data_IF_009031287627
#
_entry.id   IF_009031287627
#
_cell.length_a   1.000
_cell.length_b   1.000
_cell.length_c   1.000
_cell.angle_alpha   90.00
_cell.angle_beta   90.00
_cell.angle_gamma   90.00
#
_symmetry.space_group_name_H-M   'P 1'
#
loop_
_entity.id
_entity.type
_entity.pdbx_description
1 polymer ?
#
# COMPACT_ATOMS: atom_id res chain seq x y z
N UNK A 1 35.02 68.79 37.43
CA UNK A 1 33.83 69.04 38.18
C UNK A 1 32.84 69.56 37.24
N UNK A 2 31.78 69.44 37.54
CA UNK A 2 30.18 68.95 36.60
C UNK A 2 29.53 70.35 37.38
N UNK A 3 29.31 71.15 36.98
CA UNK A 3 28.48 72.44 37.28
C UNK A 3 26.85 71.58 37.37
N UNK A 4 26.01 71.85 38.34
CA UNK A 4 24.55 71.35 38.49
C UNK A 4 23.73 72.25 38.20
N UNK A 5 23.91 72.25 36.62
CA UNK A 5 22.39 73.19 36.26
C UNK A 5 21.34 72.70 36.87
N UNK A 6 20.76 73.45 37.99
CA UNK A 6 19.00 73.03 38.46
C UNK A 6 18.45 74.24 37.24
N UNK A 7 17.20 73.44 37.05
CA UNK A 7 16.41 74.22 36.08
C UNK A 7 15.40 75.05 36.53
N UNK A 8 15.19 75.97 36.06
CA UNK A 8 14.20 77.34 36.97
C UNK A 8 12.74 76.61 36.27
N UNK A 9 11.63 76.89 37.46
CA UNK A 9 10.44 75.96 37.04
C UNK A 9 9.69 76.49 35.79
N UNK A 10 10.16 77.72 35.62
CA UNK A 10 9.19 78.09 34.19
C UNK A 10 9.88 77.18 33.18
N UNK A 11 11.16 77.36 33.04
CA UNK A 11 12.00 75.75 31.84
C UNK A 11 11.04 74.55 32.29
N UNK A 12 10.82 73.70 33.25
CA UNK A 12 10.39 72.95 33.74
C UNK A 12 8.82 73.10 32.96
N UNK A 13 8.18 73.40 33.14
CA UNK A 13 6.99 73.89 32.99
C UNK A 13 6.63 74.47 31.69
N UNK A 14 7.12 74.60 30.57
CA UNK A 14 7.52 74.29 29.13
C UNK A 14 7.83 73.18 28.75
N UNK A 15 8.45 72.64 28.89
CA UNK A 15 9.53 71.20 28.92
C UNK A 15 8.13 70.18 28.76
N UNK A 16 7.23 70.57 29.98
CA UNK A 16 6.24 69.23 30.80
C UNK A 16 5.52 68.85 29.54
N UNK A 17 4.66 69.44 28.47
CA UNK A 17 3.83 68.92 27.76
C UNK A 17 4.72 67.90 26.97
N UNK A 18 5.99 68.10 26.31
CA UNK A 18 6.72 67.25 25.34
C UNK A 18 7.41 65.88 26.40
N UNK A 19 7.72 66.39 28.06
CA UNK A 19 8.22 65.28 29.35
C UNK A 19 6.95 64.35 29.08
N UNK A 20 5.59 64.74 29.11
CA UNK A 20 4.64 63.71 29.40
C UNK A 20 4.39 63.07 28.29
N UNK A 21 4.10 63.48 26.98
CA UNK A 21 4.25 62.55 25.83
C UNK A 21 5.20 61.43 25.68
N UNK A 22 6.32 61.71 26.45
CA UNK A 22 7.60 60.87 25.95
C UNK A 22 8.32 61.11 25.30
N UNK A 23 8.48 62.52 24.28
CA UNK A 23 9.46 63.35 23.44
C UNK A 23 10.50 63.60 23.67
N UNK A 24 10.94 64.15 25.17
CA UNK A 24 11.94 64.70 25.26
C UNK A 24 13.47 63.59 25.40
N UNK A 25 14.45 64.19 25.03
CA UNK A 25 15.94 63.19 24.88
C UNK A 25 15.97 62.37 26.44
N UNK A 26 16.58 61.65 26.24
CA UNK A 26 17.17 61.26 27.85
C UNK A 26 17.75 62.17 28.81
N UNK A 27 18.63 62.94 28.52
CA UNK A 27 19.00 63.96 29.24
C UNK A 27 18.49 65.14 29.61
N UNK A 28 17.47 65.74 28.82
CA UNK A 28 16.39 66.32 29.27
C UNK A 28 15.68 65.87 30.07
N UNK A 29 14.67 64.46 30.20
CA UNK A 29 14.03 63.55 30.60
C UNK A 29 14.98 63.73 32.29
N UNK A 30 15.78 63.32 32.40
CA UNK A 30 16.31 63.50 33.57
C UNK A 30 16.19 64.85 34.68
N UNK A 31 16.82 65.96 33.45
CA UNK A 31 17.16 67.17 34.78
C UNK A 31 15.44 67.66 34.69
N UNK A 32 14.13 67.08 34.06
CA UNK A 32 12.75 67.39 34.69
C UNK A 32 12.20 66.53 35.46
N UNK A 33 12.82 64.92 35.57
CA UNK A 33 12.58 64.76 36.57
C UNK A 33 13.35 64.62 38.23
N UNK A 34 14.66 64.69 37.92
CA UNK A 34 15.37 65.50 39.28
C UNK A 34 14.65 67.03 39.55
N UNK A 35 14.15 67.38 38.95
CA UNK A 35 13.12 69.05 39.30
C UNK A 35 12.08 68.58 39.75
N UNK A 36 11.62 67.86 39.07
CA UNK A 36 9.67 67.04 39.57
C UNK A 36 10.08 66.77 41.09
N UNK A 37 11.43 65.55 41.70
CA UNK A 37 11.36 65.36 42.93
C UNK A 37 11.87 66.38 43.69
N UNK A 38 11.85 67.58 43.69
CA UNK A 38 12.61 68.65 44.44
C UNK A 38 11.01 69.39 44.53
N UNK A 39 10.56 70.18 43.88
CA UNK A 39 9.18 71.16 43.40
C UNK A 39 8.02 70.25 42.96
N UNK A 40 7.38 70.34 44.62
CA UNK A 40 5.55 69.86 43.88
C UNK A 40 4.67 70.68 43.47
N UNK A 41 5.02 72.04 42.86
CA UNK A 41 4.25 72.58 42.07
C UNK A 41 4.18 72.38 40.93
N UNK A 42 5.40 71.93 40.50
CA UNK A 42 5.59 71.23 38.69
C UNK A 42 5.30 69.62 38.78
N UNK A 43 5.33 69.02 39.91
CA UNK A 43 4.86 68.10 39.91
C UNK A 43 3.19 67.30 39.89
N UNK A 44 2.26 68.51 40.48
CA UNK A 44 0.73 68.96 40.33
C UNK A 44 0.76 69.23 38.57
N UNK A 45 1.61 69.57 38.47
CA UNK A 45 1.40 70.41 36.76
C UNK A 45 1.42 69.16 35.60
N UNK A 46 2.31 68.43 36.09
CA UNK A 46 2.80 66.96 35.62
C UNK A 46 1.57 66.19 35.69
N UNK A 47 1.23 65.82 36.63
CA UNK A 47 -0.38 64.56 36.88
C UNK A 47 -1.15 65.28 36.48
N UNK A 48 -1.61 66.33 36.39
CA UNK A 48 -2.76 67.02 35.67
C UNK A 48 -2.60 66.71 34.44
N UNK A 49 -1.47 67.08 33.86
CA UNK A 49 -1.31 66.46 32.29
C UNK A 49 -1.31 65.47 31.71
N UNK A 50 -0.53 64.37 32.54
CA UNK A 50 -0.62 63.00 32.73
C UNK A 50 -2.15 62.42 32.67
N UNK A 51 -3.12 62.97 33.34
CA UNK A 51 -4.46 62.56 33.59
C UNK A 51 -5.09 62.92 31.85
N UNK A 52 -5.16 63.95 31.50
CA UNK A 52 -5.40 64.44 30.06
C UNK A 52 -4.72 63.96 28.76
N UNK A 53 -3.71 63.13 29.03
CA UNK A 53 -3.58 62.02 28.07
C UNK A 53 -3.87 60.88 27.37
N UNK A 54 -4.93 60.57 26.64
CA UNK A 54 -5.44 59.82 26.33
C UNK A 54 -4.26 58.66 25.80
N UNK A 55 -3.85 57.35 26.68
CA UNK A 55 -3.36 56.47 26.28
C UNK A 55 -4.17 55.57 25.03
N UNK A 56 -4.13 55.70 23.57
CA UNK A 56 -4.63 55.02 23.01
C UNK A 56 -3.85 53.83 22.70
N UNK A 57 -4.57 52.95 23.59
CA UNK A 57 -3.96 51.57 23.66
C UNK A 57 -4.04 50.98 22.36
N UNK A 58 -3.32 50.43 21.15
CA UNK A 58 -4.06 49.52 20.11
C UNK A 58 -4.99 48.64 20.41
N UNK A 59 -6.33 48.91 19.44
CA UNK A 59 -7.29 48.15 19.89
C UNK A 59 -6.89 46.80 20.06
N UNK A 60 -6.83 46.11 21.31
CA UNK A 60 -7.06 44.78 21.56
C UNK A 60 -7.65 43.28 20.89
N UNK A 61 -8.81 43.85 20.21
CA UNK A 61 -9.96 43.25 19.48
C UNK A 61 -9.40 43.11 18.05
N UNK A 62 -8.46 43.90 17.26
CA UNK A 62 -7.82 43.40 16.35
C UNK A 62 -7.10 42.50 16.28
N UNK A 63 -6.25 41.87 17.73
CA UNK A 63 -5.24 40.89 17.73
C UNK A 63 -6.06 39.47 17.97
N UNK A 64 -7.55 39.63 18.37
CA UNK A 64 -8.14 38.22 18.78
C UNK A 64 -8.73 38.08 17.53
N UNK A 65 -9.08 38.69 16.95
CA UNK A 65 -9.79 38.06 15.26
C UNK A 65 -8.81 37.68 14.58
N UNK A 66 -7.23 37.98 14.63
CA UNK A 66 -6.18 37.41 13.42
C UNK A 66 -5.88 36.39 14.28
N UNK A 67 -5.70 36.08 15.49
CA UNK A 67 -5.77 34.57 15.94
C UNK A 67 -6.84 33.47 16.09
N UNK A 68 -7.59 34.51 15.67
CA UNK A 68 -9.33 33.39 15.97
C UNK A 68 -9.28 32.66 14.03
N UNK A 69 -8.72 33.63 13.10
CA UNK A 69 -8.89 33.07 11.74
C UNK A 69 -7.53 32.45 11.55
N UNK A 70 -6.75 32.68 12.05
CA UNK A 70 -5.16 31.70 11.75
C UNK A 70 -5.56 30.56 12.70
N UNK A 71 -6.43 30.30 13.68
CA UNK A 71 -6.85 28.63 14.64
C UNK A 71 -7.73 28.42 13.50
N UNK A 72 -8.27 29.09 13.16
CA UNK A 72 -9.60 28.41 12.11
C UNK A 72 -8.88 28.00 11.03
N UNK A 73 -8.09 28.72 10.21
CA UNK A 73 -7.66 28.40 8.91
C UNK A 73 -6.32 27.23 9.05
N UNK A 74 -5.88 27.12 10.39
CA UNK A 74 -5.08 25.62 10.87
C UNK A 74 -5.55 24.89 11.00
N UNK A 75 -6.81 24.87 11.78
CA UNK A 75 -7.63 23.39 12.18
C UNK A 75 -8.38 22.97 10.64
N UNK A 76 -8.35 23.89 9.58
CA UNK A 76 -9.11 23.53 8.53
C UNK A 76 -8.14 22.78 7.27
N UNK A 77 -6.79 23.14 7.22
CA UNK A 77 -5.84 22.90 6.71
C UNK A 77 -5.85 21.25 7.39
N UNK A 78 -5.83 21.29 8.53
CA UNK A 78 -5.57 19.80 9.54
C UNK A 78 -6.65 18.72 9.58
N UNK A 79 -7.77 19.16 9.37
CA UNK A 79 -8.96 18.69 8.96
C UNK A 79 -8.63 18.15 7.48
N UNK A 80 -8.37 18.90 7.18
CA UNK A 80 -7.96 18.37 5.35
C UNK A 80 -7.06 17.17 4.91
N UNK A 81 -6.15 17.84 5.48
CA UNK A 81 -4.47 16.76 5.62
C UNK A 81 -5.30 15.59 6.54
N UNK A 82 -5.89 15.66 7.78
CA UNK A 82 -6.81 14.09 7.96
C UNK A 82 -7.63 13.04 7.15
N UNK A 83 -8.67 13.83 6.53
CA UNK A 83 -9.31 13.59 5.44
C UNK A 83 -8.62 12.99 4.15
N UNK A 84 -7.52 13.52 3.97
CA UNK A 84 -6.99 13.08 2.98
C UNK A 84 -5.92 12.00 3.04
N UNK A 85 -5.72 11.52 4.44
CA UNK A 85 -4.73 10.68 4.24
C UNK A 85 -5.68 9.62 5.26
N UNK A 86 -6.89 9.92 5.74
CA UNK A 86 -8.28 8.92 5.51
C UNK A 86 -8.83 8.37 4.48
N UNK A 87 -8.96 8.83 3.28
CA UNK A 87 -9.43 8.47 1.66
C UNK A 87 -7.94 7.57 0.96
N UNK A 88 -7.10 8.38 1.37
CA UNK A 88 -5.65 7.23 0.66
C UNK A 88 -5.77 6.63 1.89
N UNK A 89 -5.87 6.19 2.48
CA UNK A 89 -5.87 4.96 3.23
C UNK A 89 -7.14 3.54 3.09
N UNK A 90 -8.38 4.62 3.07
CA UNK A 90 -9.67 3.48 2.72
C UNK A 90 -9.59 3.27 0.95
N UNK A 91 -8.79 3.77 0.07
CA UNK A 91 -8.70 3.42 -0.91
C UNK A 91 -7.60 2.05 -0.94
N UNK A 92 -6.52 2.28 -0.36
CA UNK A 92 -5.69 1.30 0.05
C UNK A 92 -6.05 -0.18 1.02
N UNK A 93 -7.24 0.23 1.45
CA UNK A 93 -7.69 -1.17 2.28
C UNK A 93 -8.52 -1.24 1.74
N UNK A 94 -9.48 -1.19 0.56
CA UNK A 94 -10.43 -1.36 -0.52
C UNK A 94 -9.65 -2.38 -1.04
N UNK A 95 -8.64 -2.50 -1.73
CA UNK A 95 -7.72 -2.37 -2.79
C UNK A 95 -7.29 -4.22 -2.02
N UNK A 96 -6.71 -3.73 -1.03
CA UNK A 96 -5.45 -4.76 0.07
C UNK A 96 -6.23 -5.16 0.79
N UNK A 97 -7.73 -5.77 0.81
CA UNK A 97 -8.23 -6.24 1.83
C UNK A 97 -8.13 -8.14 1.93
N UNK A 98 -7.94 -8.72 1.35
CA UNK A 98 -8.26 -10.46 1.10
C UNK A 98 -6.85 -10.84 2.45
N UNK A 99 -7.21 -11.42 3.34
CA UNK A 99 -7.02 -11.97 4.58
C UNK A 99 -6.13 -13.29 4.26
N UNK A 100 -4.92 -13.69 4.90
CA UNK A 100 -4.70 -15.17 4.56
C UNK A 100 -5.14 -15.40 5.72
N UNK A 101 -6.60 -16.05 5.52
CA UNK A 101 -7.19 -17.23 6.29
C UNK A 101 -7.74 -17.91 5.32
N UNK A 102 -8.54 -19.03 5.73
CA UNK A 102 -9.63 -20.08 4.91
C UNK A 102 -10.39 -19.32 4.26
N UNK A 103 -11.61 -18.63 4.77
CA UNK A 103 -12.65 -17.94 3.72
C UNK A 103 -12.16 -16.85 3.27
N UNK A 104 -10.65 -15.97 3.73
CA UNK A 104 -10.37 -14.79 2.80
C UNK A 104 -10.01 -15.46 1.42
N UNK A 105 -8.76 -16.43 1.70
CA UNK A 105 -8.49 -17.60 0.58
C UNK A 105 -9.53 -17.41 -0.50
N UNK A 106 -10.75 -17.88 0.03
CA UNK A 106 -11.72 -18.50 -0.71
C UNK A 106 -12.44 -17.20 -1.53
N UNK A 107 -12.68 -16.41 -0.85
CA UNK A 107 -13.51 -15.13 -0.86
C UNK A 107 -12.89 -14.56 -2.41
N UNK A 108 -11.66 -14.11 -1.97
CA UNK A 108 -10.47 -13.76 -3.37
C UNK A 108 -10.88 -15.15 -4.82
N UNK A 109 -10.45 -16.47 -4.14
CA UNK A 109 -11.07 -16.81 -5.77
C UNK A 109 -12.49 -16.83 -5.99
N UNK A 110 -13.50 -17.02 -5.24
CA UNK A 110 -14.77 -16.59 -5.72
C UNK A 110 -14.82 -15.01 -6.61
N UNK A 111 -14.01 -14.28 -6.05
CA UNK A 111 -14.39 -12.84 -6.73
C UNK A 111 -13.58 -12.74 -7.74
N UNK A 112 -12.63 -13.17 -8.10
CA UNK A 112 -12.16 -13.03 -9.43
C UNK A 112 -11.79 -14.17 -10.65
N UNK A 113 -11.65 -15.68 -10.41
CA UNK A 113 -11.98 -16.70 -10.96
C UNK A 113 -12.61 -16.91 -11.65
N UNK A 114 -14.03 -16.58 -11.02
CA UNK A 114 -15.23 -16.49 -11.62
C UNK A 114 -15.25 -15.04 -12.67
N UNK A 115 -16.51 -15.62 -13.98
CA UNK A 115 -16.71 -14.90 -14.56
C UNK A 115 -17.35 -13.85 -14.82
N UNK A 116 -17.21 -12.81 -15.08
CA UNK A 116 -18.53 -11.81 -15.19
C UNK A 116 -19.84 -12.69 -15.66
N UNK A 117 -21.20 -11.93 -14.70
CA UNK A 117 -22.68 -12.35 -15.07
C UNK A 117 -22.81 -12.33 -16.66
N UNK A 118 -22.34 -11.39 -17.19
CA UNK A 118 -22.81 -10.81 -18.68
C UNK A 118 -21.83 -11.39 -19.75
N UNK A 119 -21.20 -12.44 -19.15
CA UNK A 119 -19.70 -12.67 -19.89
C UNK A 119 -20.63 -13.85 -21.22
N UNK A 120 -20.00 -13.54 -22.42
CA UNK A 120 -20.14 -14.58 -23.22
C UNK A 120 -19.10 -15.56 -23.54
N UNK A 121 -17.96 -15.94 -22.66
CA UNK A 121 -17.21 -16.84 -23.15
C UNK A 121 -17.54 -17.89 -22.83
N UNK A 122 -17.32 -18.96 -24.01
CA UNK A 122 -17.50 -20.38 -24.25
C UNK A 122 -17.15 -21.19 -23.32
N UNK A 123 -15.76 -20.79 -22.04
CA UNK A 123 -15.45 -21.44 -21.48
C UNK A 123 -14.78 -20.42 -20.02
N UNK A 124 -14.48 -21.38 -19.16
CA UNK A 124 -13.99 -20.83 -17.72
C UNK A 124 -15.17 -21.25 -16.85
N UNK A 125 -14.87 -20.66 -15.35
CA UNK A 125 -15.86 -20.45 -14.06
C UNK A 125 -16.69 -19.59 -14.49
N UNK A 126 -18.43 -19.98 -14.28
CA UNK A 126 -19.36 -19.10 -14.11
C UNK A 126 -19.70 -18.50 -13.19
N UNK A 127 -20.20 -17.58 -12.78
CA UNK A 127 -20.86 -16.70 -12.16
C UNK A 127 -21.79 -17.89 -11.09
N UNK A 128 -21.40 -18.14 -9.71
CA UNK A 128 -22.14 -19.24 -9.36
C UNK A 128 -21.87 -20.45 -8.59
N UNK A 129 -20.94 -21.60 -9.69
CA UNK A 129 -20.02 -22.33 -10.03
C UNK A 129 -19.49 -22.39 -7.90
N UNK A 130 -19.20 -23.69 -7.82
CA UNK A 130 -18.84 -23.68 -6.63
C UNK A 130 -17.67 -23.76 -6.54
N UNK A 131 -16.83 -23.17 -5.49
CA UNK A 131 -15.22 -23.23 -5.30
C UNK A 131 -14.54 -23.60 -4.47
N UNK A 132 -13.47 -24.03 -4.21
CA UNK A 132 -13.01 -24.78 -3.22
C UNK A 132 -11.43 -24.30 -3.16
N UNK A 133 -10.73 -24.16 -1.99
CA UNK A 133 -9.33 -23.65 -1.96
C UNK A 133 -8.72 -25.41 -1.84
N UNK A 134 -7.97 -25.67 -2.88
CA UNK A 134 -7.01 -26.87 -2.62
C UNK A 134 -5.97 -26.59 -1.58
N UNK A 135 -5.47 -26.27 -2.13
CA UNK A 135 -3.94 -25.20 -1.18
C UNK A 135 -3.25 -24.36 -1.45
N UNK A 136 -2.09 -23.51 -0.28
CA UNK A 136 -1.88 -22.78 -0.68
C UNK A 136 -0.33 -22.27 -0.33
N UNK A 137 0.04 -21.56 -0.34
CA UNK A 137 1.52 -21.17 -0.50
C UNK A 137 1.92 -19.47 -0.35
N UNK A 138 2.61 -19.47 0.65
CA UNK A 138 3.28 -17.78 0.58
C UNK A 138 4.54 -18.11 0.29
N UNK A 139 5.34 -17.41 -0.52
CA UNK A 139 6.72 -16.95 -0.53
C UNK A 139 7.34 -15.58 -0.34
N UNK A 140 8.05 -15.15 0.50
CA UNK A 140 8.49 -13.33 0.03
C UNK A 140 6.92 -12.88 0.36
N UNK A 141 6.60 -11.79 -0.58
CA UNK A 141 5.15 -11.04 -0.33
C UNK A 141 4.32 -11.59 -1.03
N UNK A 142 4.53 -12.67 -1.67
CA UNK A 142 3.25 -13.47 -2.63
C UNK A 142 2.35 -14.71 -2.00
N UNK A 143 1.15 -14.56 -1.99
CA UNK A 143 0.35 -15.53 -1.65
C UNK A 143 0.10 -16.69 -2.94
N UNK A 144 0.12 -17.48 -3.36
CA UNK A 144 -0.60 -18.55 -3.96
C UNK A 144 -1.47 -19.24 -3.54
N UNK A 145 -2.50 -19.57 -4.07
CA UNK A 145 -3.84 -19.97 -3.67
C UNK A 145 -4.00 -21.15 -4.82
N UNK A 146 -3.58 -22.34 -4.72
CA UNK A 146 -4.27 -23.50 -5.75
C UNK A 146 -6.22 -23.47 -5.30
N UNK A 147 -6.98 -23.49 -6.21
CA UNK A 147 -8.76 -23.92 -6.19
C UNK A 147 -8.95 -24.69 -7.37
N UNK A 148 -10.01 -25.17 -7.25
CA UNK A 148 -10.90 -25.86 -8.01
C UNK A 148 -12.44 -25.91 -7.99
N UNK A 149 -12.82 -25.58 -9.52
CA UNK A 149 -14.09 -25.67 -9.01
C UNK A 149 -15.31 -26.39 -9.87
N UNK A 150 -16.19 -26.92 -9.30
CA UNK A 150 -17.21 -27.88 -9.31
C UNK A 150 -17.77 -27.56 -10.48
N UNK A 151 -17.63 -27.86 -11.78
CA UNK A 151 -17.63 -28.08 -13.06
C UNK A 151 -17.66 -28.93 -14.19
N UNK A 152 -18.17 -28.90 -15.40
CA UNK A 152 -18.19 -30.09 -16.42
C UNK A 152 -16.64 -30.17 -16.87
N UNK A 153 -16.07 -29.25 -16.87
CA UNK A 153 -14.29 -28.97 -16.87
C UNK A 153 -13.61 -29.85 -15.86
N UNK A 154 -14.17 -29.48 -15.02
CA UNK A 154 -13.23 -29.68 -13.65
C UNK A 154 -12.23 -28.91 -13.44
N UNK A 155 -12.22 -27.37 -13.68
CA UNK A 155 -11.81 -26.34 -13.97
C UNK A 155 -10.46 -26.31 -12.53
N UNK A 156 -9.18 -25.77 -12.70
CA UNK A 156 -8.12 -25.89 -11.73
C UNK A 156 -7.77 -24.68 -12.10
N UNK A 157 -7.09 -23.79 -11.07
CA UNK A 157 -6.53 -22.88 -11.12
C UNK A 157 -5.36 -22.53 -9.98
N UNK A 158 -4.86 -21.42 -10.07
CA UNK A 158 -3.82 -20.71 -8.95
C UNK A 158 -3.80 -19.48 -9.83
N UNK A 159 -4.71 -18.77 -8.70
CA UNK A 159 -4.77 -17.26 -7.78
C UNK A 159 -3.53 -16.92 -7.24
N UNK A 160 -2.51 -15.90 -7.49
CA UNK A 160 -1.90 -15.05 -7.24
C UNK A 160 -2.16 -13.83 -6.48
N UNK A 161 -1.52 -13.45 -5.72
CA UNK A 161 -2.17 -12.18 -4.82
C UNK A 161 -0.46 -11.67 -3.80
N UNK A 162 -0.42 -10.53 -3.89
CA UNK A 162 0.72 -9.84 -3.16
C UNK A 162 0.40 -9.18 -2.10
N UNK A 163 1.07 -9.35 -1.00
CA UNK A 163 1.00 -8.75 0.38
C UNK A 163 1.35 -6.88 -0.07
N UNK A 164 0.13 -6.24 0.77
CA UNK A 164 0.30 -5.11 1.09
C UNK A 164 1.02 -4.85 2.42
N UNK A 165 1.40 -3.47 2.94
CA UNK A 165 1.53 -3.09 4.34
C UNK A 165 0.87 -3.36 5.12
N UNK A 166 -0.52 -3.30 4.91
CA UNK A 166 -1.30 -3.64 6.11
C UNK A 166 -1.64 -4.85 6.35
N UNK A 167 -0.57 -6.20 6.18
CA UNK A 167 -0.58 -7.11 5.74
C UNK A 167 -1.61 -8.42 5.06
N UNK A 168 -2.35 -7.24 4.08
CA UNK A 168 -3.58 -8.07 3.75
C UNK A 168 -3.04 -8.30 2.08
N UNK A 169 -3.54 -9.02 1.31
CA UNK A 169 -3.13 -9.06 -0.33
C UNK A 169 -4.37 -8.69 -1.55
N UNK A 170 -3.71 -8.11 -2.13
CA UNK A 170 -4.53 -7.71 -3.38
C UNK A 170 -4.22 -9.08 -4.62
N UNK A 171 -5.42 -9.33 -5.67
CA UNK A 171 -5.15 -10.19 -6.48
C UNK A 171 -4.77 -9.44 -7.50
N UNK A 172 -3.18 -10.16 -7.97
CA UNK A 172 -2.54 -9.51 -9.19
C UNK A 172 -3.29 -10.79 -10.71
N UNK A 173 -3.19 -12.26 -10.48
CA UNK A 173 -3.49 -12.75 -11.87
C UNK A 173 -4.12 -14.43 -10.95
N UNK A 174 -4.72 -14.75 -12.34
CA UNK A 174 -5.36 -16.00 -12.16
C UNK A 174 -4.90 -16.85 -13.40
N UNK A 175 -4.27 -17.74 -13.53
CA UNK A 175 -4.34 -18.83 -14.30
C UNK A 175 -5.36 -20.02 -14.02
N UNK A 176 -6.31 -20.29 -14.89
CA UNK A 176 -7.14 -21.58 -15.17
C UNK A 176 -6.72 -22.61 -16.10
N UNK A 177 -7.10 -24.05 -16.11
CA UNK A 177 -7.20 -24.70 -17.22
C UNK A 177 -8.50 -25.67 -16.79
N UNK A 178 -8.89 -26.43 -18.02
CA UNK A 178 -9.52 -27.95 -17.45
C UNK A 178 -8.70 -28.94 -16.61
N UNK A 179 -9.41 -29.50 -15.81
CA UNK A 179 -7.95 -30.77 -15.15
C UNK A 179 -8.93 -32.13 -15.31
N UNK A 180 -8.18 -33.21 -16.32
CA UNK A 180 -9.04 -34.04 -16.77
C UNK A 180 -8.77 -35.54 -15.73
N UNK A 181 -8.43 -35.23 -15.08
CA UNK A 181 -8.65 -35.91 -13.78
C UNK A 181 -9.31 -35.85 -12.21
N UNK A 182 -10.14 -36.97 -11.49
CA UNK A 182 -11.29 -37.40 -10.39
C UNK A 182 -9.89 -37.08 -9.21
N UNK A 183 -8.64 -37.46 -9.77
CA UNK A 183 -6.91 -37.05 -8.55
C UNK A 183 -6.22 -36.90 -9.45
N UNK A 184 -5.37 -36.11 -8.91
CA UNK A 184 -3.83 -36.21 -9.51
C UNK A 184 -2.95 -34.58 -9.10
N UNK A 185 -2.36 -34.40 -10.22
CA UNK A 185 -1.63 -33.28 -10.43
C UNK A 185 -1.83 -32.21 -11.24
N UNK A 186 -1.65 -30.72 -11.11
CA UNK A 186 -2.23 -29.81 -11.70
C UNK A 186 -0.59 -28.85 -11.75
N UNK A 187 0.00 -29.86 -12.86
CA UNK A 187 1.47 -28.65 -13.21
C UNK A 187 0.96 -27.22 -13.94
N UNK A 188 1.95 -26.29 -13.41
CA UNK A 188 2.01 -24.45 -13.95
C UNK A 188 3.40 -23.92 -13.48
N UNK A 189 3.28 -22.67 -14.54
CA UNK A 189 4.33 -21.93 -14.18
C UNK A 189 3.42 -20.79 -13.68
N UNK A 190 4.18 -20.48 -12.41
CA UNK A 190 3.80 -18.75 -11.96
C UNK A 190 4.66 -17.61 -11.93
N UNK A 191 4.22 -16.36 -11.39
CA UNK A 191 5.10 -15.17 -11.68
C UNK A 191 5.42 -14.68 -12.95
N UNK A 192 6.08 -13.71 -13.07
CA UNK A 192 6.89 -13.67 -14.39
C UNK A 192 8.21 -13.23 -14.45
N UNK A 193 8.91 -13.53 -15.59
CA UNK A 193 10.27 -13.45 -15.88
C UNK A 193 10.94 -12.41 -14.88
N UNK A 194 10.30 -11.25 -15.27
CA UNK A 194 11.18 -10.42 -13.96
C UNK A 194 10.63 -10.37 -11.85
N UNK A 195 9.84 -11.19 -11.86
CA UNK A 195 9.31 -11.81 -10.68
C UNK A 195 9.77 -13.01 -10.37
N UNK A 196 10.77 -12.90 -10.98
CA UNK A 196 11.14 -14.71 -10.82
C UNK A 196 9.90 -15.50 -10.89
N UNK A 197 10.19 -15.98 -12.26
CA UNK A 197 9.00 -17.44 -12.56
C UNK A 197 9.33 -19.04 -11.43
N UNK A 198 7.93 -19.24 -11.35
CA UNK A 198 7.98 -20.03 -10.81
C UNK A 198 7.47 -21.98 -10.93
N UNK A 199 7.92 -22.96 -10.85
CA UNK A 199 6.99 -24.53 -11.12
C UNK A 199 6.07 -24.96 -10.30
N UNK A 200 5.32 -25.10 -10.24
CA UNK A 200 3.98 -24.84 -9.39
C UNK A 200 3.36 -26.59 -9.82
N UNK A 201 3.78 -27.54 -8.70
CA UNK A 201 2.81 -28.69 -9.01
C UNK A 201 2.05 -28.85 -7.41
N UNK A 202 0.46 -28.97 -8.31
CA UNK A 202 -0.47 -28.85 -7.35
C UNK A 202 -1.54 -30.12 -7.26
N UNK A 203 -0.95 -30.78 -6.68
CA UNK A 203 -1.96 -32.25 -5.73
C UNK A 203 -3.12 -32.05 -5.29
N UNK A 204 -4.12 -32.60 -6.24
CA UNK A 204 -5.54 -32.68 -5.52
C UNK A 204 -6.37 -33.80 -5.30
N UNK A 205 -6.70 -34.29 -4.11
CA UNK A 205 -7.28 -35.66 -3.70
C UNK A 205 -6.29 -37.25 -3.85
N UNK A 206 -4.87 -36.29 -3.53
CA UNK A 206 -3.81 -37.63 -4.06
C UNK A 206 -3.64 -38.86 -2.45
N UNK A 207 -4.63 -39.04 -2.60
CA UNK A 207 -4.90 -39.82 -1.22
C UNK A 207 -4.44 -41.54 -1.50
N UNK A 208 -4.24 -42.18 -2.65
CA UNK A 208 -3.96 -43.24 -3.12
C UNK A 208 -2.68 -42.98 -3.96
N UNK A 209 -1.96 -41.93 -4.51
CA UNK A 209 -0.82 -41.45 -5.22
C UNK A 209 -0.09 -41.31 -4.11
N UNK A 210 0.97 -42.27 -4.08
CA UNK A 210 2.17 -42.23 -3.51
C UNK A 210 3.71 -41.59 -4.14
N UNK A 211 3.58 -41.41 -5.19
CA UNK A 211 4.85 -40.86 -5.75
C UNK A 211 4.37 -40.10 -7.19
N UNK A 212 4.88 -38.92 -8.42
CA UNK A 212 4.61 -38.72 -8.89
C UNK A 212 5.75 -38.24 -9.72
N UNK A 213 5.75 -38.66 -10.68
CA UNK A 213 7.11 -38.41 -12.34
C UNK A 213 6.23 -37.28 -13.09
N UNK A 214 7.50 -36.79 -13.10
CA UNK A 214 7.41 -35.29 -13.91
C UNK A 214 8.77 -35.34 -15.09
N UNK A 215 8.19 -35.87 -15.69
CA UNK A 215 9.08 -35.41 -17.63
C UNK A 215 8.82 -34.01 -17.42
N UNK A 216 10.01 -33.33 -17.61
CA UNK A 216 10.41 -32.13 -18.04
C UNK A 216 10.93 -32.20 -19.27
N UNK A 217 10.62 -31.25 -20.07
CA UNK A 217 11.46 -30.93 -21.32
C UNK A 217 12.14 -30.36 -21.66
N UNK A 218 13.39 -30.11 -21.31
CA UNK A 218 14.59 -29.12 -21.21
C UNK A 218 14.73 -28.89 -22.96
N UNK A 219 15.11 -27.72 -22.91
CA UNK A 219 16.37 -26.89 -24.46
C UNK A 219 17.36 -26.47 -23.88
N UNK A 220 18.36 -26.87 -24.64
CA UNK A 220 19.44 -26.33 -23.84
C UNK A 220 20.26 -25.37 -25.19
N UNK A 221 20.92 -24.53 -24.78
CA UNK A 221 21.51 -23.08 -25.74
C UNK A 221 21.79 -24.20 -27.22
N UNK A 222 22.63 -25.29 -26.55
CA UNK A 222 23.85 -25.70 -27.82
C UNK A 222 23.39 -27.28 -28.08
N UNK A 223 21.70 -27.31 -28.00
CA UNK A 223 21.37 -28.73 -28.36
C UNK A 223 20.29 -28.31 -29.39
N UNK A 224 20.32 -29.15 -30.86
CA UNK A 224 19.24 -29.14 -32.23
C UNK A 224 18.02 -30.01 -31.62
N UNK A 225 17.62 -30.49 -30.47
CA UNK A 225 17.39 -31.33 -29.79
C UNK A 225 16.58 -30.85 -28.18
N UNK A 226 15.41 -30.63 -27.86
CA UNK A 226 14.68 -30.78 -26.40
C UNK A 226 15.35 -31.81 -25.90
N UNK A 227 15.52 -32.24 -24.66
CA UNK A 227 15.82 -33.34 -23.89
C UNK A 227 14.71 -33.21 -22.76
N UNK A 228 14.64 -34.87 -22.71
CA UNK A 228 13.89 -35.29 -20.85
C UNK A 228 14.23 -35.57 -19.99
N UNK A 229 14.07 -34.54 -19.08
CA UNK A 229 14.31 -35.07 -17.53
C UNK A 229 13.49 -35.38 -16.82
N UNK A 230 13.64 -36.73 -16.15
CA UNK A 230 12.84 -36.85 -14.77
C UNK A 230 13.34 -37.05 -13.81
N UNK A 231 11.66 -36.38 -13.01
CA UNK A 231 11.74 -36.52 -11.21
C UNK A 231 10.80 -37.38 -10.90
N UNK A 232 10.71 -37.78 -10.02
CA UNK A 232 9.94 -38.75 -8.62
C UNK A 232 10.07 -38.00 -7.62
N UNK A 233 8.89 -37.34 -7.38
CA UNK A 233 8.28 -36.50 -6.11
C UNK A 233 7.39 -37.52 -5.21
N UNK A 234 7.86 -37.84 -3.74
CA UNK A 234 7.39 -38.47 -3.03
C UNK A 234 5.87 -37.70 -2.19
N UNK A 235 4.87 -37.95 -2.35
CA UNK A 235 3.59 -37.59 -1.85
C UNK A 235 2.92 -37.96 -0.13
N UNK A 236 3.31 -37.01 0.20
CA UNK A 236 3.03 -37.07 1.60
C UNK A 236 1.54 -36.96 2.13
N UNK A 237 1.08 -36.20 1.25
CA UNK A 237 -0.26 -35.45 1.86
C UNK A 237 -1.53 -35.19 0.99
N UNK A 238 -2.56 -35.56 0.75
CA UNK A 238 -3.58 -35.74 -0.17
C UNK A 238 -3.07 -34.33 -1.03
N UNK A 239 -3.97 -33.21 -0.87
CA UNK A 239 -3.73 -32.26 -1.71
C UNK A 239 -2.64 -31.47 -0.90
N UNK A 240 -1.67 -30.48 -1.69
CA UNK A 240 -0.30 -30.13 -1.37
C UNK A 240 0.00 -29.20 -2.65
N UNK A 241 0.84 -28.10 -2.41
CA UNK A 241 1.70 -27.24 -3.45
C UNK A 241 2.49 -26.61 -3.09
N UNK A 242 3.60 -27.17 -3.87
CA UNK A 242 4.82 -27.34 -4.45
C UNK A 242 5.61 -26.32 -4.99
N UNK A 243 6.64 -25.27 -4.75
CA UNK A 243 6.47 -24.37 -5.27
C UNK A 243 8.35 -24.36 -5.72
N UNK A 244 8.86 -24.81 -6.54
CA UNK A 244 9.69 -24.50 -7.07
C UNK A 244 11.06 -23.87 -7.51
N UNK A 245 12.12 -23.17 -7.25
CA UNK A 245 12.35 -22.01 -8.51
C UNK A 245 12.97 -23.01 -9.09
N UNK A 246 13.53 -22.32 -10.80
CA UNK A 246 13.43 -22.84 -11.80
C UNK A 246 15.45 -23.36 -11.82
N UNK A 247 16.20 -22.61 -11.16
CA UNK A 247 17.56 -22.83 -11.18
C UNK A 247 17.55 -24.23 -9.67
N UNK A 248 16.65 -24.39 -8.97
CA UNK A 248 17.11 -25.20 -8.07
C UNK A 248 16.54 -26.68 -8.59
N UNK A 249 15.44 -26.12 -9.62
CA UNK A 249 14.69 -27.56 -10.11
C UNK A 249 15.69 -27.89 -11.45
N UNK A 250 16.85 -26.95 -11.82
CA UNK A 250 17.86 -27.34 -12.92
C UNK A 250 19.00 -28.15 -11.86
N UNK A 251 19.06 -28.01 -10.60
CA UNK A 251 19.91 -28.47 -10.16
C UNK A 251 19.67 -29.59 -10.03
N UNK A 252 18.13 -30.14 -9.07
CA UNK A 252 18.14 -31.39 -8.92
C UNK A 252 17.71 -32.11 -10.17
N UNK A 253 17.77 -31.40 -11.17
CA UNK A 253 17.37 -32.68 -12.47
C UNK A 253 19.25 -32.78 -13.07
N UNK A 254 20.28 -31.56 -12.82
CA UNK A 254 21.47 -32.00 -13.09
C UNK A 254 22.01 -31.48 -14.33
N UNK A 255 21.52 -30.19 -14.66
CA UNK A 255 21.23 -29.34 -15.72
C UNK A 255 22.71 -28.55 -15.43
N UNK A 256 23.21 -28.43 -16.41
CA UNK A 256 24.99 -27.58 -16.78
C UNK A 256 24.63 -26.03 -16.22
N UNK A 257 25.36 -25.44 -15.36
CA UNK A 257 25.18 -24.30 -14.67
C UNK A 257 25.49 -23.20 -16.21
N UNK A 258 26.30 -23.81 -16.97
CA UNK A 258 27.34 -22.54 -17.60
C UNK A 258 26.24 -22.93 -19.10
N UNK A 259 25.26 -23.34 -19.32
CA UNK A 259 24.23 -22.97 -20.43
C UNK A 259 23.33 -22.24 -20.23
N UNK A 260 22.19 -21.45 -20.83
CA UNK A 260 21.52 -21.52 -21.06
C UNK A 260 20.53 -22.17 -21.46
N UNK A 261 19.36 -22.40 -20.47
CA UNK A 261 18.26 -23.77 -20.71
C UNK A 261 16.87 -23.31 -20.12
N UNK A 262 15.90 -24.03 -21.03
CA UNK A 262 14.38 -23.88 -20.63
C UNK A 262 13.65 -24.56 -20.40
N UNK A 263 12.80 -25.18 -19.37
CA UNK A 263 12.38 -26.10 -19.43
C UNK A 263 10.77 -25.97 -19.02
N UNK A 264 10.32 -26.89 -19.52
CA UNK A 264 8.35 -27.22 -19.58
C UNK A 264 8.28 -28.11 -18.77
N UNK A 265 6.77 -28.41 -18.58
CA UNK A 265 6.45 -29.79 -17.72
C UNK A 265 6.14 -30.59 -19.70
N UNK A 266 6.31 -31.64 -19.67
CA UNK A 266 5.74 -32.68 -20.82
C UNK A 266 4.79 -33.84 -20.36
N UNK A 267 5.49 -34.17 -19.50
CA UNK A 267 4.39 -35.60 -19.06
C UNK A 267 4.12 -35.85 -17.30
N UNK A 268 3.41 -36.04 -16.50
CA UNK A 268 3.23 -36.17 -15.44
C UNK A 268 2.96 -37.57 -15.56
N UNK A 269 3.05 -38.84 -14.30
CA UNK A 269 2.57 -40.22 -14.18
C UNK A 269 2.69 -40.21 -12.61
N UNK A 270 1.41 -40.75 -12.22
CA UNK A 270 0.81 -41.21 -10.59
C UNK A 270 1.33 -42.22 -10.12
N UNK A 271 1.77 -42.66 -9.64
CA UNK A 271 2.37 -43.60 -8.73
C UNK A 271 1.62 -44.13 -7.79
N UNK A 272 1.34 -45.27 -7.44
CA UNK A 272 0.86 -46.49 -6.27
C UNK A 272 2.12 -46.17 -5.35
N UNK A 273 1.55 -46.93 -4.91
CA UNK A 273 2.86 -47.25 -3.10
C UNK A 273 3.71 -48.35 -4.08
N UNK A 274 3.22 -49.14 -4.84
CA UNK A 274 4.69 -49.70 -5.58
C UNK A 274 5.78 -49.72 -6.70
N UNK A 275 5.11 -48.20 -6.73
CA UNK A 275 5.72 -47.23 -7.97
C UNK A 275 5.45 -47.62 -9.27
N UNK A 276 4.16 -48.61 -9.07
CA UNK A 276 3.28 -48.43 -10.56
C UNK A 276 2.57 -47.47 -11.14
N UNK A 277 2.73 -47.60 -12.41
CA UNK A 277 1.80 -46.32 -12.81
C UNK A 277 0.42 -46.25 -12.80
N UNK A 278 -0.44 -45.80 -12.34
CA UNK A 278 -1.92 -45.23 -12.15
C UNK A 278 -2.56 -44.28 -12.50
N UNK A 279 -2.20 -43.13 -13.37
CA UNK A 279 -2.73 -42.35 -14.17
C UNK A 279 -3.99 -42.76 -14.86
N UNK A 280 -3.98 -43.48 -15.43
CA UNK A 280 -5.29 -43.77 -16.21
C UNK A 280 -6.39 -44.19 -15.54
N UNK A 281 -6.56 -44.34 -14.42
CA UNK A 281 -7.35 -45.07 -12.64
C UNK A 281 -8.33 -43.64 -12.83
N UNK A 282 -7.24 -42.20 -12.57
CA UNK A 282 -8.12 -41.27 -12.18
C UNK A 282 -8.55 -40.40 -13.62
N UNK A 283 -8.20 -40.45 -14.53
CA UNK A 283 -8.83 -40.18 -16.06
C UNK A 283 -10.38 -39.83 -15.99
N UNK A 284 -10.62 -38.78 -16.28
CA UNK A 284 -11.92 -38.49 -16.11
C UNK A 284 -12.22 -38.22 -18.07
N UNK A 285 -12.41 -38.98 -18.73
CA UNK A 285 -13.01 -39.08 -20.04
C UNK A 285 -13.91 -37.63 -20.27
N UNK A 286 -15.06 -37.40 -19.03
CA UNK A 286 -16.07 -36.44 -19.67
C UNK A 286 -15.63 -35.09 -19.94
N UNK A 287 -14.55 -34.90 -19.14
CA UNK A 287 -13.71 -33.33 -19.33
C UNK A 287 -12.50 -33.76 -20.49
N UNK A 288 -13.37 -32.53 -21.71
CA UNK A 288 -12.61 -32.70 -23.23
C UNK A 288 -12.02 -31.85 -23.45
N UNK A 289 -12.07 -31.08 -23.20
CA UNK A 289 -11.64 -29.38 -22.80
C UNK A 289 -10.25 -29.06 -22.66
N UNK A 290 -9.25 -28.40 -23.59
CA UNK A 290 -7.98 -28.29 -23.43
C UNK A 290 -7.42 -27.00 -23.39
N UNK A 291 -8.34 -26.21 -22.99
CA UNK A 291 -8.09 -24.72 -22.66
C UNK A 291 -7.03 -24.00 -22.22
N UNK A 292 -6.50 -22.86 -22.05
CA UNK A 292 -5.74 -22.67 -21.01
C UNK A 292 -6.01 -21.04 -21.03
N UNK A 293 -6.58 -20.48 -19.47
CA UNK A 293 -6.90 -18.91 -19.30
C UNK A 293 -6.23 -18.17 -18.77
N UNK A 294 -5.62 -17.08 -18.82
CA UNK A 294 -5.30 -16.44 -17.77
C UNK A 294 -5.96 -15.33 -17.59
N UNK A 295 -6.25 -14.66 -16.59
CA UNK A 295 -7.04 -12.99 -16.70
C UNK A 295 -5.74 -12.41 -15.20
N UNK A 296 -5.01 -11.15 -15.24
CA UNK A 296 -4.31 -10.36 -14.73
C UNK A 296 -5.06 -9.24 -14.70
N UNK A 297 -4.82 -8.41 -13.23
CA UNK A 297 -5.30 -6.89 -13.04
C UNK A 297 -4.70 -6.05 -13.63
N UNK A 298 -5.30 -5.15 -14.63
CA UNK A 298 -4.72 -4.09 -14.98
C UNK A 298 -4.86 -2.92 -13.95
N UNK A 299 -5.80 -3.12 -12.83
CA UNK A 299 -6.00 -1.97 -11.73
C UNK A 299 -5.12 -1.69 -11.04
N UNK A 300 -3.76 -2.00 -10.64
CA UNK A 300 -2.60 -1.29 -9.92
C UNK A 300 -2.54 -0.31 -10.37
N UNK A 301 -2.36 0.15 -11.86
CA UNK A 301 -2.13 1.50 -11.98
C UNK A 301 -3.26 2.73 -11.43
N UNK A 302 -4.83 1.60 -11.70
CA UNK A 302 -5.54 2.94 -11.31
C UNK A 302 -6.03 3.62 -9.94
N UNK A 303 -5.28 2.11 -9.05
CA UNK A 303 -5.72 2.73 -7.84
C UNK A 303 -4.16 3.93 -7.45
N UNK A 304 -3.24 3.34 -7.79
CA UNK A 304 -2.03 4.50 -7.76
C UNK A 304 -2.46 6.12 -8.13
N UNK A 305 -3.22 6.17 -9.13
CA UNK A 305 -3.15 7.19 -10.11
C UNK A 305 -4.77 7.93 -8.78
N UNK A 306 -5.38 7.44 -8.17
CA UNK A 306 -6.80 7.60 -7.76
C UNK A 306 -5.95 8.60 -6.36
N UNK A 307 -5.00 7.21 -5.34
CA UNK A 307 -4.45 8.06 -4.15
C UNK A 307 -3.49 9.09 -4.52
N UNK A 308 -3.03 9.02 -5.61
CA UNK A 308 -2.01 10.03 -6.53
C UNK A 308 -2.97 11.37 -6.40
N UNK A 309 -4.20 11.41 -6.74
CA UNK A 309 -4.82 12.39 -7.20
C UNK A 309 -5.76 13.23 -5.98
N UNK A 310 -6.29 12.13 -5.13
CA UNK A 310 -6.69 12.50 -3.87
C UNK A 310 -5.30 13.05 -2.67
N UNK A 311 -4.43 13.01 -3.08
CA UNK A 311 -3.06 13.46 -2.25
C UNK A 311 -2.96 14.50 -2.74
N UNK A 312 -3.35 14.88 -4.35
CA UNK A 312 -2.51 16.04 -4.96
C UNK A 312 -3.58 17.22 -4.22
N UNK A 313 -5.21 16.65 -4.73
CA UNK A 313 -6.38 17.82 -4.29
C UNK A 313 -6.14 18.00 -2.74
N UNK A 314 -5.89 17.13 -2.01
CA UNK A 314 -5.69 17.05 -0.61
C UNK A 314 -4.31 18.34 0.00
N UNK A 315 -3.12 17.88 -0.86
CA UNK A 315 -2.15 18.98 -0.49
C UNK A 315 -2.66 20.51 -1.27
N UNK A 316 -3.29 20.56 -2.00
CA UNK A 316 -3.72 22.18 -2.84
C UNK A 316 -4.59 22.70 -2.03
N UNK A 317 -5.72 21.45 -1.16
CA UNK A 317 -6.26 22.55 -0.51
C UNK A 317 -5.70 22.93 1.11
N UNK A 318 -4.88 22.12 1.61
CA UNK A 318 -4.00 22.88 2.52
C UNK A 318 -3.94 23.86 2.45
N UNK A 319 -2.39 23.92 1.23
CA UNK A 319 -1.85 24.93 0.52
C UNK A 319 -2.69 25.91 0.69
N UNK A 320 -3.87 25.81 0.10
CA UNK A 320 -4.95 27.02 0.09
C UNK A 320 -5.54 27.49 1.35
N UNK A 321 -5.40 26.72 2.27
CA UNK A 321 -6.10 27.29 3.70
C UNK A 321 -4.60 27.69 4.57
N UNK A 322 -3.19 27.50 4.49
CA UNK A 322 -2.34 27.58 4.92
C UNK A 322 -1.53 29.20 4.02
N UNK A 323 -2.31 29.43 2.89
CA UNK A 323 -1.54 30.72 2.57
C UNK A 323 -2.22 31.68 3.50
N UNK A 324 -1.39 33.38 3.80
CA UNK A 324 -0.95 34.06 4.18
C UNK A 324 -1.29 35.20 2.83
N UNK A 325 -2.82 35.72 2.66
CA UNK A 325 -3.15 36.96 2.15
C UNK A 325 -3.46 37.87 2.73
#
# INVERSE_FOLDING_TARGET
MAEKKELECCVVRDLLPTYVEGLTEPETSRMVAEHLAGCPACRDEEGAMRAHVPAETAPRRALGFLRRVRRTRLLAAALTAVLTLWCVGWLYNQEFHYPNTEAGRLSAVEDYATAPEDSNLPHGIRAGTPLRVVAYAERGDRLYVAYAADNADNVHGILELIRGWNGRYQILRSSEAPFPYTAGVMTASVGTEEEGRLYALVGDGCREIYGIRVAYEVGLEYSERPRIYEKTYAVTEPDFFWLTEPDVLGEELGLPEEENWWIQYAEVTLLDQNGADVTEQYRDDTVKENWRSGKSTAERFMLYVLMGGAALLGGVLVRYFLRRD
#
